data_IF_814093559040
#
_entry.id   IF_814093559040
#
_cell.length_a   1.000
_cell.length_b   1.000
_cell.length_c   1.000
_cell.angle_alpha   90.00
_cell.angle_beta   90.00
_cell.angle_gamma   90.00
#
_symmetry.space_group_name_H-M   'P 1'
#
loop_
_entity.id
_entity.type
_entity.pdbx_description
1 polymer ?
#
# COMPACT_ATOMS: atom_id res chain seq x y z
N UNK A 1 33.65 -7.77 10.05
CA UNK A 1 32.53 -8.43 8.62
C UNK A 1 32.04 -8.05 9.01
N UNK A 2 31.52 -7.01 7.92
CA UNK A 2 30.04 -6.00 8.34
C UNK A 2 28.93 -6.65 6.86
N UNK A 3 27.95 -7.03 7.60
CA UNK A 3 27.20 -7.39 6.59
C UNK A 3 26.13 -6.24 5.72
N UNK A 4 25.96 -6.71 4.35
CA UNK A 4 25.48 -5.80 3.36
C UNK A 4 23.98 -5.70 3.85
N UNK A 5 23.64 -4.03 3.75
CA UNK A 5 22.59 -3.36 4.07
C UNK A 5 21.63 -3.97 2.86
N UNK A 6 20.42 -4.50 2.87
CA UNK A 6 19.41 -5.14 1.76
C UNK A 6 19.14 -3.79 1.06
N UNK A 7 19.52 -3.47 0.07
CA UNK A 7 19.01 -1.62 -0.61
C UNK A 7 17.57 -2.67 -1.39
N UNK A 8 16.51 -1.69 -0.93
CA UNK A 8 15.09 -2.00 -1.88
C UNK A 8 15.79 -1.05 -2.82
N UNK A 9 15.11 -1.49 -4.70
CA UNK A 9 16.32 -1.91 -5.56
C UNK A 9 15.68 -0.52 -6.36
N UNK A 10 16.39 0.29 -6.72
CA UNK A 10 16.64 1.38 -7.56
C UNK A 10 16.71 1.09 -9.03
N UNK A 11 15.54 0.69 -9.98
CA UNK A 11 16.06 1.60 -11.30
C UNK A 11 15.02 2.89 -11.62
N UNK A 12 16.43 3.09 -12.69
CA UNK A 12 16.33 4.30 -12.75
C UNK A 12 15.53 4.54 -14.43
N UNK A 13 14.32 4.55 -15.05
CA UNK A 13 14.29 4.89 -16.04
C UNK A 13 13.20 6.43 -16.07
N UNK A 14 13.52 7.24 -16.84
CA UNK A 14 13.08 8.76 -16.54
C UNK A 14 12.10 8.46 -18.18
N UNK A 15 11.23 9.23 -17.76
CA UNK A 15 10.00 9.63 -18.40
C UNK A 15 9.57 10.94 -17.45
N UNK A 16 9.59 12.03 -17.86
CA UNK A 16 9.25 13.50 -17.26
C UNK A 16 7.14 13.25 -17.42
N UNK A 17 6.81 12.81 -16.57
CA UNK A 17 5.60 13.21 -16.14
C UNK A 17 5.37 13.90 -14.55
N UNK A 18 5.22 15.04 -14.65
CA UNK A 18 4.93 15.87 -13.36
C UNK A 18 3.45 15.28 -13.00
N UNK A 19 3.60 14.43 -12.07
CA UNK A 19 2.33 13.56 -11.39
C UNK A 19 2.54 13.89 -9.97
N UNK A 20 1.46 14.68 -8.87
CA UNK A 20 1.15 14.95 -7.98
C UNK A 20 2.29 13.82 -7.01
N UNK A 21 2.51 14.34 -5.98
CA UNK A 21 2.98 13.77 -4.82
C UNK A 21 2.01 13.00 -4.02
N UNK A 22 1.69 11.79 -3.84
CA UNK A 22 1.00 11.51 -2.85
C UNK A 22 1.24 11.67 -1.32
N UNK A 23 1.13 12.51 -0.60
CA UNK A 23 0.60 12.32 0.92
C UNK A 23 0.57 11.58 1.41
N UNK A 24 1.09 11.15 2.45
CA UNK A 24 0.82 9.92 3.63
C UNK A 24 -0.73 9.93 3.93
N UNK A 25 -1.05 11.48 4.30
CA UNK A 25 -2.39 11.33 4.57
C UNK A 25 -3.33 11.48 3.45
N UNK A 26 -2.95 10.60 2.30
CA UNK A 26 -3.87 10.24 1.07
C UNK A 26 -4.00 8.95 1.01
N UNK A 27 -3.68 8.47 2.31
CA UNK A 27 -3.78 6.73 2.50
C UNK A 27 -5.33 6.02 2.78
N UNK A 28 -5.57 5.12 2.31
CA UNK A 28 -7.18 4.46 2.65
C UNK A 28 -7.08 3.01 2.64
N UNK A 29 -7.90 2.63 3.52
CA UNK A 29 -8.29 1.24 3.48
C UNK A 29 -9.14 0.74 2.13
N UNK A 30 -8.10 -0.38 1.63
CA UNK A 30 -9.32 -1.01 0.90
C UNK A 30 -9.90 -2.32 1.59
N UNK A 31 -10.78 -2.24 1.36
CA UNK A 31 -12.15 -3.55 2.40
C UNK A 31 -12.68 -4.32 0.98
N UNK A 32 -12.32 -5.78 1.20
CA UNK A 32 -12.67 -6.34 0.00
C UNK A 32 -14.13 -6.78 0.15
N UNK A 33 -14.20 -6.72 -1.35
CA UNK A 33 -16.03 -6.71 -1.67
C UNK A 33 -16.36 -8.44 -1.43
N UNK A 34 -17.60 -8.50 -0.97
CA UNK A 34 -17.90 -9.97 -0.85
C UNK A 34 -17.57 -10.73 -1.93
N UNK A 35 -17.52 -10.23 -2.88
CA UNK A 35 -17.22 -11.13 -4.31
C UNK A 35 -16.53 -10.94 -5.55
N UNK A 36 -15.26 -10.62 -4.27
CA UNK A 36 -13.54 -10.57 -4.58
C UNK A 36 -13.57 -11.95 -4.93
N UNK A 37 -14.10 -13.04 -4.36
CA UNK A 37 -13.85 -14.40 -4.17
C UNK A 37 -12.04 -15.16 -4.23
N UNK A 38 -11.41 -14.11 -3.92
CA UNK A 38 -9.29 -14.83 -3.63
C UNK A 38 -9.98 -15.08 -1.91
N UNK A 39 -9.36 -16.30 -2.23
CA UNK A 39 -9.65 -17.18 -0.26
C UNK A 39 -8.31 -16.00 0.79
N UNK A 40 -7.60 -15.31 0.12
CA UNK A 40 -6.05 -15.09 0.69
C UNK A 40 -6.98 -13.54 1.30
N UNK A 41 -7.70 -12.98 0.46
CA UNK A 41 -8.34 -11.63 0.61
C UNK A 41 -9.58 -11.48 1.39
N UNK A 42 -10.33 -12.66 0.95
CA UNK A 42 -11.91 -12.44 1.81
C UNK A 42 -11.78 -12.07 3.24
N UNK A 43 -12.88 -11.28 2.89
CA UNK A 43 -13.48 -10.65 4.57
C UNK A 43 -11.86 -9.47 4.84
N UNK A 44 -10.99 -8.77 4.04
CA UNK A 44 -9.99 -8.61 4.29
C UNK A 44 -10.01 -6.62 4.30
N UNK A 45 -9.62 -6.14 5.53
CA UNK A 45 -9.21 -4.81 5.19
C UNK A 45 -7.88 -4.74 5.61
N UNK A 46 -7.39 -3.71 4.16
CA UNK A 46 -6.06 -3.46 4.17
C UNK A 46 -5.40 -1.90 4.12
N UNK A 47 -4.74 -1.87 4.84
CA UNK A 47 -3.97 -0.55 5.01
C UNK A 47 -3.22 -0.15 4.16
N UNK A 48 -3.23 0.70 3.09
CA UNK A 48 -2.35 1.10 2.25
C UNK A 48 -1.22 1.73 2.63
N UNK A 49 0.09 1.03 2.13
CA UNK A 49 1.24 2.21 2.40
C UNK A 49 1.41 3.17 1.44
N UNK A 50 1.61 4.67 1.76
CA UNK A 50 1.92 5.88 0.92
C UNK A 50 3.22 5.12 0.44
N UNK A 51 3.43 5.52 -1.11
CA UNK A 51 4.57 5.30 -1.71
C UNK A 51 5.55 6.44 -1.63
N UNK A 52 6.92 6.22 -1.55
CA UNK A 52 7.40 7.86 -1.06
C UNK A 52 7.34 8.15 -2.43
N UNK A 53 7.57 7.44 -3.76
CA UNK A 53 8.02 7.81 -5.16
C UNK A 53 6.07 7.36 -5.87
N UNK A 54 6.22 7.73 -7.07
CA UNK A 54 5.44 6.84 -8.12
C UNK A 54 5.69 5.46 -8.35
N UNK A 55 5.02 4.52 -7.42
CA UNK A 55 6.06 3.09 -7.70
C UNK A 55 4.94 2.48 -8.77
N UNK A 56 6.06 1.41 -9.36
CA UNK A 56 5.45 0.14 -10.04
C UNK A 56 4.29 -0.49 -9.63
N UNK A 57 4.84 -0.92 -8.01
CA UNK A 57 4.13 -1.90 -7.13
C UNK A 57 3.91 -0.91 -6.01
N UNK A 58 2.37 -1.11 -5.28
CA UNK A 58 1.92 -0.77 -4.50
C UNK A 58 1.95 -1.37 -2.93
N UNK A 59 2.19 -1.43 -2.26
CA UNK A 59 2.24 -2.23 -0.68
C UNK A 59 1.07 -1.96 0.35
N UNK A 60 0.62 -2.60 0.77
CA UNK A 60 -0.61 -3.08 1.94
C UNK A 60 -0.26 -3.42 2.65
N UNK A 61 -1.40 -3.91 4.41
CA UNK A 61 -1.07 -4.66 5.06
C UNK A 61 -2.45 -5.07 5.24
N UNK A 62 -2.86 -6.20 5.49
CA UNK A 62 -3.93 -6.70 6.20
C UNK A 62 -3.77 -6.73 7.78
N UNK A 63 -4.82 -5.50 7.95
CA UNK A 63 -4.96 -5.07 9.17
C UNK A 63 -5.76 -5.90 10.52
N UNK A 64 -6.68 -7.13 9.82
CA UNK A 64 -8.02 -7.81 10.52
C UNK A 64 -7.93 -8.85 10.92
N UNK A 65 -6.88 -9.73 9.95
CA UNK A 65 -6.39 -11.29 10.71
C UNK A 65 -5.77 -11.91 11.23
N UNK A 66 -5.76 -11.92 12.57
CA UNK A 66 -5.03 -12.19 13.55
C UNK A 66 -4.61 -13.76 13.24
N UNK A 67 -3.52 -13.79 13.92
CA UNK A 67 -2.46 -15.77 13.91
C UNK A 67 -3.25 -16.43 15.35
N UNK A 68 -2.74 -17.17 15.38
CA UNK A 68 -2.53 -18.11 16.64
C UNK A 68 -0.97 -17.82 16.96
N UNK A 69 -0.25 -17.75 16.24
CA UNK A 69 1.50 -17.17 16.63
C UNK A 69 1.57 -15.97 17.49
N UNK A 70 2.05 -16.27 18.70
CA UNK A 70 2.60 -15.31 19.51
C UNK A 70 3.56 -14.48 18.89
N UNK A 71 3.71 -13.21 19.02
CA UNK A 71 4.45 -12.35 18.64
C UNK A 71 6.07 -12.74 18.81
N UNK A 72 7.06 -13.12 20.18
CA UNK A 72 7.82 -13.74 20.77
C UNK A 72 8.65 -15.01 19.60
N UNK A 73 7.98 -15.71 18.71
CA UNK A 73 8.41 -16.26 17.56
C UNK A 73 8.79 -15.26 16.47
N UNK A 74 8.31 -14.25 16.21
CA UNK A 74 8.98 -13.71 15.14
C UNK A 74 10.26 -13.22 15.55
N UNK A 75 10.60 -13.18 16.40
CA UNK A 75 11.97 -12.37 17.39
C UNK A 75 12.61 -13.81 18.26
N UNK A 76 13.09 -15.15 17.71
CA UNK A 76 13.66 -15.93 18.30
C UNK A 76 15.17 -15.77 19.29
N UNK A 77 15.50 -14.56 19.12
CA UNK A 77 16.84 -13.88 19.47
C UNK A 77 16.75 -13.10 20.63
N UNK A 78 15.01 -12.37 21.43
CA UNK A 78 15.07 -11.45 21.76
C UNK A 78 14.77 -12.15 23.32
N UNK A 79 15.32 -12.07 24.17
CA UNK A 79 14.73 -12.69 25.34
C UNK A 79 13.74 -11.69 25.98
N UNK A 80 13.26 -10.65 26.40
CA UNK A 80 12.27 -10.14 26.33
C UNK A 80 11.65 -8.62 26.04
N UNK A 81 10.35 -9.27 25.75
CA UNK A 81 9.10 -8.21 24.87
C UNK A 81 8.11 -8.03 25.62
N UNK A 82 8.41 -7.62 26.94
CA UNK A 82 7.27 -7.09 27.83
C UNK A 82 5.67 -6.70 27.29
N UNK A 83 6.29 -5.77 26.26
CA UNK A 83 4.82 -5.01 25.10
C UNK A 83 4.52 -5.78 23.99
N UNK A 84 4.75 -7.04 23.77
CA UNK A 84 5.03 -7.66 22.58
C UNK A 84 2.99 -7.83 22.70
N UNK A 85 2.44 -7.24 21.55
CA UNK A 85 1.09 -7.84 20.88
C UNK A 85 1.01 -9.13 21.75
N UNK A 86 -0.45 -9.93 21.86
CA UNK A 86 -0.58 -11.28 22.28
C UNK A 86 -0.14 -12.04 20.52
N UNK A 87 -0.41 -11.65 19.52
CA UNK A 87 -0.72 -12.75 18.29
C UNK A 87 0.00 -11.65 17.44
N UNK A 88 0.75 -12.32 16.56
CA UNK A 88 1.20 -11.61 15.05
C UNK A 88 -0.04 -11.62 14.26
N UNK A 89 -0.10 -10.36 13.40
CA UNK A 89 -1.60 -10.65 12.40
C UNK A 89 -0.57 -11.30 10.95
N UNK A 90 -1.28 -11.30 9.88
CA UNK A 90 -0.88 -11.62 8.98
C UNK A 90 -1.34 -10.85 8.05
N UNK A 91 -0.38 -9.85 7.44
CA UNK A 91 -0.27 -9.28 6.77
C UNK A 91 -0.45 -9.16 5.49
N UNK A 92 0.02 -10.29 4.96
CA UNK A 92 -0.29 -10.90 3.07
C UNK A 92 0.60 -11.75 2.90
N UNK A 93 0.23 -12.07 1.75
CA UNK A 93 0.63 -13.32 1.06
C UNK A 93 2.39 -13.43 1.06
N UNK A 94 2.70 -12.00 0.68
CA UNK A 94 4.39 -11.63 0.02
C UNK A 94 5.30 -11.63 1.15
N UNK A 95 6.48 -11.79 0.69
CA UNK A 95 7.45 -11.82 1.62
C UNK A 95 7.20 -12.63 3.18
N UNK A 96 6.67 -13.76 3.61
CA UNK A 96 6.02 -14.26 4.70
C UNK A 96 6.84 -14.17 6.20
N UNK A 97 8.16 -14.53 5.74
CA UNK A 97 9.36 -14.36 6.76
C UNK A 97 9.55 -12.68 7.30
N UNK A 98 9.20 -11.57 6.55
CA UNK A 98 8.79 -10.00 7.03
C UNK A 98 8.02 -10.12 8.33
N UNK A 99 9.02 -9.01 8.66
CA UNK A 99 7.95 -9.24 10.19
C UNK A 99 7.72 -7.57 10.32
N UNK A 100 6.54 -6.69 10.01
CA UNK A 100 6.37 -5.91 10.24
C UNK A 100 5.89 -5.18 11.28
N UNK A 101 5.84 -3.49 11.40
CA UNK A 101 4.85 -3.05 12.51
C UNK A 101 4.46 -1.94 12.54
N UNK A 102 2.90 -1.68 12.31
CA UNK A 102 2.44 -0.48 12.79
C UNK A 102 2.64 -0.04 14.04
N UNK A 103 2.64 1.37 13.94
CA UNK A 103 2.55 2.04 15.63
C UNK A 103 2.08 2.93 15.72
N UNK A 104 0.85 3.56 16.52
CA UNK A 104 0.86 4.69 16.91
C UNK A 104 1.42 5.49 17.63
N UNK A 105 2.02 6.86 17.14
CA UNK A 105 3.15 7.97 17.96
C UNK A 105 3.00 8.74 17.51
N UNK A 106 3.69 9.78 18.52
CA UNK A 106 3.90 11.34 18.14
C UNK A 106 5.35 11.40 18.23
N UNK A 107 6.20 10.10 18.19
CA UNK A 107 7.81 10.74 18.00
C UNK A 107 8.12 9.32 17.61
N UNK A 108 8.30 9.41 16.19
CA UNK A 108 8.50 8.57 15.68
C UNK A 108 10.04 8.60 15.12
N UNK A 109 10.57 7.64 14.96
CA UNK A 109 12.69 7.53 14.50
C UNK A 109 12.51 7.51 13.07
N UNK A 110 13.30 7.80 12.58
CA UNK A 110 14.26 7.95 11.43
C UNK A 110 14.10 6.67 10.25
N UNK A 111 14.02 5.76 10.64
CA UNK A 111 13.53 4.44 10.24
C UNK A 111 12.14 4.16 10.33
N UNK A 112 11.25 4.80 10.66
CA UNK A 112 10.13 4.78 10.91
C UNK A 112 9.23 5.52 9.15
N UNK A 113 8.39 4.88 8.57
CA UNK A 113 7.84 5.23 7.56
C UNK A 113 6.41 5.97 8.10
N UNK A 114 5.96 7.28 7.36
CA UNK A 114 4.70 7.30 7.98
C UNK A 114 3.60 6.99 7.12
N UNK A 115 2.50 6.44 7.44
CA UNK A 115 1.53 5.89 7.03
C UNK A 115 0.36 7.32 6.93
N UNK A 116 0.20 7.72 8.07
CA UNK A 116 -1.39 8.45 8.06
C UNK A 116 -1.41 9.10 9.33
N UNK A 117 -1.53 10.22 9.57
CA UNK A 117 -1.88 10.52 10.80
C UNK A 117 -0.61 10.91 11.68
N UNK A 118 -0.87 9.74 12.43
CA UNK A 118 -0.14 8.96 14.01
C UNK A 118 0.34 8.06 13.79
N UNK A 119 0.15 7.29 12.58
CA UNK A 119 0.06 6.13 12.35
C UNK A 119 1.93 5.78 11.54
N UNK A 120 2.90 5.07 12.04
CA UNK A 120 4.30 4.71 11.55
C UNK A 120 4.24 3.65 11.14
N UNK A 121 4.67 2.62 10.65
CA UNK A 121 5.60 1.68 9.64
C UNK A 121 6.71 1.26 9.84
N UNK A 122 7.15 0.61 10.63
CA UNK A 122 9.14 -0.12 11.07
C UNK A 122 8.74 -1.38 10.19
N UNK A 123 9.79 -1.59 9.45
CA UNK A 123 10.39 -3.00 8.80
C UNK A 123 11.52 -3.92 9.31
N UNK A 124 12.65 -3.13 10.09
CA UNK A 124 13.39 -3.54 10.50
C UNK A 124 13.20 -4.48 11.77
N UNK A 125 13.52 -5.46 12.12
CA UNK A 125 12.79 -6.63 13.04
C UNK A 125 13.74 -6.12 13.84
N UNK A 126 15.26 -5.51 14.28
CA UNK A 126 15.86 -5.17 15.10
C UNK A 126 15.27 -3.73 15.73
N UNK A 127 14.66 -2.79 14.93
CA UNK A 127 14.41 -1.42 15.57
C UNK A 127 12.90 -2.29 16.71
N UNK A 128 12.13 -3.01 15.69
CA UNK A 128 10.58 -3.31 15.88
C UNK A 128 10.90 -3.97 17.46
N UNK A 129 11.99 -4.70 17.50
CA UNK A 129 12.48 -5.44 19.14
C UNK A 129 12.61 -4.57 19.84
N UNK A 130 13.41 -3.65 19.52
CA UNK A 130 13.91 -2.19 20.53
C UNK A 130 12.57 -1.44 21.02
N UNK A 131 11.60 -1.39 20.03
CA UNK A 131 10.32 -0.63 20.26
C UNK A 131 9.58 -1.27 21.56
N UNK A 132 9.95 -2.63 21.45
CA UNK A 132 8.59 -3.97 22.23
C UNK A 132 9.42 -4.17 23.04
N UNK A 133 10.55 -3.56 23.17
CA UNK A 133 11.52 -3.51 24.86
C UNK A 133 11.28 -2.48 25.70
N UNK A 134 10.55 -1.51 24.97
CA UNK A 134 10.02 0.04 26.13
C UNK A 134 9.17 -0.67 26.85
N UNK A 135 9.70 -0.18 28.26
CA UNK A 135 8.59 -0.36 29.17
C UNK A 135 7.55 0.70 29.23
N UNK A 136 7.36 1.83 29.03
CA UNK A 136 6.42 2.92 28.28
C UNK A 136 6.05 2.86 27.23
N UNK A 137 6.22 2.27 26.26
CA UNK A 137 5.29 1.56 25.50
C UNK A 137 3.74 0.96 25.68
N UNK A 138 2.48 1.97 24.60
CA UNK A 138 1.66 1.37 25.40
C UNK A 138 1.14 0.20 24.14
N UNK A 139 0.90 -1.20 24.40
CA UNK A 139 0.46 -2.59 23.59
C UNK A 139 -0.38 -1.94 23.04
N UNK A 140 -1.37 -1.55 23.50
CA UNK A 140 -2.71 -1.13 22.49
C UNK A 140 -2.52 0.16 21.18
N UNK A 141 -1.31 0.82 21.09
CA UNK A 141 -0.67 1.35 20.30
C UNK A 141 0.08 0.85 19.36
N UNK A 142 0.43 -0.70 18.92
CA UNK A 142 1.38 -1.11 18.15
C UNK A 142 0.62 -2.64 17.93
N UNK A 143 0.92 -2.82 16.79
CA UNK A 143 0.14 -4.06 16.27
C UNK A 143 1.30 -4.74 15.30
N UNK A 144 1.88 -6.00 15.22
CA UNK A 144 2.93 -6.85 14.36
C UNK A 144 2.45 -7.60 13.56
N UNK A 145 3.13 -7.93 12.00
CA UNK A 145 2.32 -8.42 10.94
C UNK A 145 4.09 -9.22 10.79
N UNK A 146 3.43 -10.11 9.84
CA UNK A 146 3.90 -10.98 9.26
C UNK A 146 3.53 -11.02 7.81
N UNK A 147 4.56 -11.01 6.50
CA UNK A 147 4.17 -10.77 5.36
C UNK A 147 3.43 -9.90 5.08
N UNK A 148 3.02 -9.31 3.50
CA UNK A 148 2.54 -8.21 3.13
C UNK A 148 1.60 -8.19 1.93
N UNK A 149 1.18 -7.63 1.17
CA UNK A 149 0.28 -7.60 0.42
C UNK A 149 1.27 -6.43 -0.39
N UNK A 150 1.03 -6.77 -2.35
CA UNK A 150 1.41 -6.27 -2.82
C UNK A 150 0.89 -6.36 -4.05
N UNK A 151 0.84 -5.27 -5.00
CA UNK A 151 0.30 -4.92 -6.17
C UNK A 151 0.63 -4.34 -7.43
N UNK A 152 0.77 -4.80 -8.79
CA UNK A 152 1.51 -4.03 -9.32
C UNK A 152 0.19 -2.77 -9.95
N UNK A 153 0.56 -1.83 -10.09
CA UNK A 153 -0.15 -0.18 -9.97
C UNK A 153 -1.08 -0.27 -10.84
N UNK A 154 -1.40 -1.45 -11.97
CA UNK A 154 -2.11 -1.30 -12.87
C UNK A 154 -2.80 -2.21 -12.53
N UNK A 155 -2.47 -3.43 -11.88
CA UNK A 155 -3.29 -4.24 -11.42
C UNK A 155 -4.33 -3.76 -10.71
N UNK A 156 -4.13 -3.25 -9.60
CA UNK A 156 -4.74 -2.43 -8.28
C UNK A 156 -5.48 -1.36 -9.45
N UNK A 157 -5.54 -0.62 -9.62
CA UNK A 157 -6.27 -0.26 -10.89
C UNK A 157 -7.48 -0.55 -11.05
N UNK A 158 -6.69 -2.03 -11.91
CA UNK A 158 -7.98 -2.71 -12.77
C UNK A 158 -9.12 -3.81 -11.80
N UNK A 159 -8.77 -3.50 -10.61
CA UNK A 159 -8.99 -4.43 -9.47
C UNK A 159 -10.02 -3.28 -8.86
N UNK A 160 -9.50 -2.02 -8.77
CA UNK A 160 -10.47 -1.22 -8.20
C UNK A 160 -11.98 -0.97 -9.57
N UNK A 161 -11.39 -0.75 -10.45
CA UNK A 161 -12.25 -0.34 -11.61
C UNK A 161 -13.27 -1.62 -11.83
N UNK A 162 -12.97 -2.75 -11.42
CA UNK A 162 -13.78 -4.30 -11.26
C UNK A 162 -15.06 -4.15 -10.24
N UNK A 163 -14.19 -3.59 -9.38
CA UNK A 163 -14.77 -2.92 -8.21
C UNK A 163 -14.76 -4.09 -7.25
N UNK A 164 -13.47 -4.92 -7.19
CA UNK A 164 -12.97 -5.81 -6.31
C UNK A 164 -12.84 -5.39 -4.43
N UNK A 165 -12.96 -4.25 -4.82
CA UNK A 165 -12.37 -3.14 -3.23
C UNK A 165 -13.26 -1.97 -2.58
N UNK A 166 -14.19 -2.21 -1.87
CA UNK A 166 -14.50 -0.55 -1.16
C UNK A 166 -13.38 0.29 -0.72
N UNK A 167 -13.10 1.58 -0.95
CA UNK A 167 -12.27 2.21 -0.36
C UNK A 167 -13.11 3.28 0.86
N UNK A 168 -12.25 3.18 1.84
CA UNK A 168 -12.48 3.95 3.00
C UNK A 168 -11.21 5.13 4.03
N UNK A 169 -11.91 6.06 4.26
CA UNK A 169 -10.49 6.58 4.76
C UNK A 169 -10.08 5.87 6.43
N UNK A 170 -8.56 6.17 6.24
CA UNK A 170 -7.87 5.52 7.78
C UNK A 170 -8.17 6.35 8.48
N UNK A 171 -8.69 5.05 9.71
CA UNK A 171 -8.61 5.52 10.84
C UNK A 171 -7.67 4.15 11.97
N UNK A 172 -6.82 5.50 12.79
CA UNK A 172 -5.77 4.63 13.78
C UNK A 172 -6.43 3.84 14.39
N UNK A 173 -8.09 4.05 15.16
CA UNK A 173 -8.72 3.41 15.91
C UNK A 173 -9.21 1.69 15.39
N UNK A 174 -9.47 1.97 13.81
CA UNK A 174 -9.33 0.89 13.48
C UNK A 174 -8.26 -0.30 13.07
N UNK A 175 -7.18 0.08 13.18
CA UNK A 175 -5.56 -0.33 12.88
C UNK A 175 -5.25 -0.89 14.10
N UNK A 176 -6.02 -0.33 14.97
CA UNK A 176 -5.16 -1.15 16.20
C UNK A 176 -6.75 -1.70 17.44
N UNK A 177 -7.64 -1.81 16.28
CA UNK A 177 -9.49 -2.72 16.93
C UNK A 177 -9.48 -3.54 17.41
N UNK A 178 -9.60 -3.77 18.92
CA UNK A 178 -9.98 -4.67 19.98
C UNK A 178 -10.69 -6.32 19.33
N UNK A 179 -11.35 -5.64 18.50
CA UNK A 179 -12.43 -6.31 17.52
C UNK A 179 -12.01 -6.55 16.12
N UNK A 180 -10.56 -7.48 15.69
CA UNK A 180 -10.61 -7.26 14.37
C UNK A 180 -10.97 -7.92 13.36
N UNK A 181 -11.87 -9.10 13.89
CA UNK A 181 -12.87 -10.32 13.03
C UNK A 181 -14.02 -9.29 12.65
N UNK A 182 -14.56 -8.67 13.32
CA UNK A 182 -15.77 -7.62 12.93
C UNK A 182 -15.48 -6.35 12.40
N UNK A 183 -14.52 -6.32 11.93
CA UNK A 183 -13.40 -4.90 11.15
C UNK A 183 -13.78 -4.86 10.20
N UNK A 184 -13.88 -5.73 9.45
CA UNK A 184 -14.52 -5.79 8.27
C UNK A 184 -16.21 -5.68 7.79
N UNK A 185 -17.04 -6.17 8.38
CA UNK A 185 -18.73 -6.01 8.91
C UNK A 185 -18.57 -4.27 8.95
N UNK A 186 -17.82 -3.97 9.45
CA UNK A 186 -17.91 -2.65 10.15
C UNK A 186 -17.71 -1.59 9.07
N UNK A 187 -16.43 -1.65 8.52
CA UNK A 187 -16.12 -1.52 7.13
C UNK A 187 -16.99 -1.12 5.73
N UNK A 188 -17.05 -2.37 5.72
CA UNK A 188 -18.24 -2.94 4.82
C UNK A 188 -19.16 -1.42 4.15
N UNK A 189 -19.94 -1.44 5.41
CA UNK A 189 -21.09 -0.23 5.68
C UNK A 189 -20.60 1.40 5.52
N UNK A 190 -19.59 1.33 5.78
CA UNK A 190 -18.92 2.58 5.35
C UNK A 190 -18.37 2.88 4.07
N UNK A 191 -17.92 1.77 3.17
CA UNK A 191 -17.24 1.29 1.77
C UNK A 191 -18.10 2.41 0.90
N UNK A 192 -17.08 3.40 -0.05
CA UNK A 192 -17.67 3.38 -1.11
C UNK A 192 -16.29 3.02 -2.22
N UNK A 193 -17.39 2.77 -3.40
CA UNK A 193 -16.43 2.71 -4.24
C UNK A 193 -15.71 3.35 -4.71
N UNK A 194 -14.44 2.89 -4.84
CA UNK A 194 -12.74 3.66 -5.48
C UNK A 194 -12.94 4.35 -6.71
N UNK A 195 -13.09 5.76 -6.78
CA UNK A 195 -12.75 6.63 -7.79
C UNK A 195 -11.40 6.10 -8.68
N UNK A 196 -12.16 5.69 -9.72
CA UNK A 196 -11.46 5.34 -11.16
C UNK A 196 -11.15 6.19 -12.05
N UNK A 197 -9.83 6.89 -11.82
CA UNK A 197 -9.24 7.93 -12.53
C UNK A 197 -9.32 7.25 -14.50
N UNK A 198 -10.17 7.57 -15.05
CA UNK A 198 -10.61 7.21 -16.28
C UNK A 198 -9.07 6.87 -17.34
N UNK A 199 -9.32 5.88 -18.06
CA UNK A 199 -7.83 5.90 -18.59
C UNK A 199 -7.57 6.80 -19.34
N UNK A 200 -6.10 7.67 -18.88
CA UNK A 200 -5.68 8.53 -19.25
C UNK A 200 -5.34 8.56 -21.42
N UNK A 201 -6.04 9.01 -22.03
CA UNK A 201 -6.00 8.92 -23.36
C UNK A 201 -4.47 9.08 -24.10
N UNK A 202 -3.95 8.83 -23.39
CA UNK A 202 -2.30 8.54 -23.94
C UNK A 202 -1.74 7.05 -24.28
N UNK A 203 -2.88 6.89 -25.13
CA UNK A 203 -1.92 5.26 -25.47
C UNK A 203 -2.52 4.72 -27.19
N UNK A 204 -3.12 5.88 -27.65
CA UNK A 204 -3.43 5.66 -28.96
C UNK A 204 -2.34 6.24 -30.32
N UNK A 205 -1.90 4.99 -30.71
CA UNK A 205 -1.38 5.39 -32.08
C UNK A 205 -0.98 6.96 -32.60
N UNK A 206 -0.07 6.81 -32.86
CA UNK A 206 0.56 7.94 -34.16
C UNK A 206 -0.05 7.23 -35.29
N UNK A 207 -1.44 7.25 -35.58
CA UNK A 207 -2.20 7.94 -36.74
C UNK A 207 -3.06 8.83 -36.56
N UNK A 208 -2.62 10.34 -36.78
CA UNK A 208 -3.46 11.48 -37.16
C UNK A 208 -3.95 10.94 -39.09
N UNK A 209 -4.61 9.53 -38.90
CA UNK A 209 -5.53 10.18 -40.34
C UNK A 209 -6.08 11.52 -40.69
N UNK A 210 -5.28 12.29 -41.26
CA UNK A 210 -5.39 13.73 -41.84
C UNK A 210 -7.04 13.59 -42.83
N UNK A 211 -7.69 13.99 -41.95
CA UNK A 211 -9.05 14.95 -42.47
C UNK A 211 -8.75 16.06 -42.73
N UNK A 212 -7.79 16.10 -44.37
CA UNK A 212 -7.79 17.27 -44.79
C UNK A 212 -9.39 17.40 -45.36
N UNK A 213 -9.85 18.14 -45.48
CA UNK A 213 -11.01 19.17 -45.81
C UNK A 213 -10.96 18.58 -47.42
N UNK A 214 -11.90 18.28 -48.32
CA UNK A 214 -12.09 18.07 -49.87
C UNK A 214 -11.67 19.27 -50.29
N UNK A 215 -10.57 18.99 -50.73
CA UNK A 215 -9.87 20.22 -51.66
C UNK A 215 -8.60 20.91 -51.72
N UNK A 216 -7.32 20.35 -50.95
CA UNK A 216 -6.51 20.88 -50.18
C UNK A 216 -5.40 20.42 -51.37
N UNK A 217 -5.33 19.58 -52.28
CA UNK A 217 -4.23 19.02 -53.03
C UNK A 217 -3.56 19.24 -54.30
N UNK A 218 -4.58 20.38 -54.74
CA UNK A 218 -4.01 20.97 -55.98
C UNK A 218 -3.17 22.51 -55.83
N UNK A 219 -2.54 22.54 -54.31
CA UNK A 219 -1.34 23.75 -54.16
C UNK A 219 0.01 23.29 -53.92
N UNK A 220 0.24 22.01 -54.10
CA UNK A 220 1.30 21.55 -53.79
C UNK A 220 2.59 21.04 -54.93
N UNK A 221 1.91 21.61 -56.35
CA UNK A 221 2.16 21.40 -57.49
C UNK A 221 2.47 22.17 -58.41
N UNK A 222 2.72 23.53 -58.00
CA UNK A 222 3.43 24.46 -58.65
C UNK A 222 4.53 25.40 -58.20
N UNK A 223 5.34 25.16 -57.29
CA UNK A 223 6.45 25.57 -57.09
C UNK A 223 7.85 24.88 -57.20
N UNK A 224 8.15 24.12 -58.20
CA UNK A 224 8.89 23.23 -58.76
C UNK A 224 9.42 23.55 -60.16
N UNK A 225 9.21 24.55 -60.62
CA UNK A 225 9.32 24.95 -62.13
C UNK A 225 9.59 26.82 -62.13
N UNK A 226 10.70 27.26 -61.49
CA UNK A 226 11.12 28.69 -61.68
C UNK A 226 12.46 28.36 -60.53
#
# INVERSE_FOLDING_TARGET
MKRPRLLLALVIMVVGLSAGTASADDSSFLVARPELGDPLFEQSVILMIPPEQMPQLVDGVIINKPTTIGVKKAFPHAIDLPNAADVIYFGGPVELEATLMVRRTSSPTQDDHHVFGDLYLSVDPKNIAEILKDPHLDKANVRVFQGYSQWDINQLRNEKAQGSWYEVPVSADAVFSATPAHLWDELVAKGRMPEVEPPSPSGGSLLKILELPPGSVEQSLRLSQY
#
